data_IF_687938059525
#
_entry.id   IF_687938059525
#
_cell.length_a   1.000
_cell.length_b   1.000
_cell.length_c   1.000
_cell.angle_alpha   90.00
_cell.angle_beta   90.00
_cell.angle_gamma   90.00
#
_symmetry.space_group_name_H-M   'P 1'
#
loop_
_entity.id
_entity.type
_entity.pdbx_description
1 polymer ?
#
# COMPACT_ATOMS: atom_id res chain seq x y z
N UNK A 1 -15.31 -17.90 -12.07
CA UNK A 1 -14.55 -18.25 -12.75
C UNK A 1 -12.99 -18.33 -11.63
N UNK A 2 -12.57 -19.19 -12.19
CA UNK A 2 -11.19 -19.37 -11.18
C UNK A 2 -9.92 -18.82 -11.23
N UNK A 3 -9.82 -17.71 -10.72
CA UNK A 3 -8.94 -16.77 -10.63
C UNK A 3 -7.39 -17.25 -9.70
N UNK A 4 -6.35 -17.58 -10.26
CA UNK A 4 -5.26 -18.11 -9.21
C UNK A 4 -4.54 -16.97 -9.61
N UNK A 5 -3.54 -16.26 -8.04
CA UNK A 5 -2.33 -15.76 -8.09
C UNK A 5 -1.15 -16.50 -7.50
N UNK A 6 -0.22 -16.42 -8.03
CA UNK A 6 1.08 -17.62 -7.66
C UNK A 6 2.21 -16.81 -7.52
N UNK A 7 2.75 -16.86 -6.37
CA UNK A 7 3.94 -16.35 -5.80
C UNK A 7 5.38 -17.27 -5.33
N UNK A 8 6.04 -17.54 -6.48
CA UNK A 8 7.30 -18.22 -5.74
C UNK A 8 7.35 -18.57 -4.41
N UNK A 9 8.17 -16.91 -3.70
CA UNK A 9 8.35 -16.89 -2.33
C UNK A 9 7.58 -15.78 -1.71
N UNK A 10 7.01 -15.90 -0.29
CA UNK A 10 5.84 -15.15 -0.12
C UNK A 10 6.80 -14.25 1.06
N UNK A 11 7.50 -13.36 1.06
CA UNK A 11 8.51 -12.97 1.89
C UNK A 11 7.58 -12.30 3.19
N UNK A 12 8.76 -12.31 4.46
CA UNK A 12 8.26 -11.79 6.03
C UNK A 12 7.05 -10.58 5.10
N UNK A 13 8.05 -9.60 4.53
CA UNK A 13 7.62 -7.87 4.42
C UNK A 13 8.10 -7.86 2.99
N UNK A 14 7.07 -7.34 2.21
CA UNK A 14 7.66 -6.38 0.79
C UNK A 14 6.55 -5.95 0.53
N UNK A 15 6.80 -5.16 -0.98
CA UNK A 15 5.65 -4.32 -1.91
C UNK A 15 4.93 -5.24 -2.27
N UNK A 16 5.34 -6.64 -2.88
CA UNK A 16 4.23 -7.57 -4.08
C UNK A 16 3.77 -8.13 -2.74
N UNK A 17 3.97 -8.67 -1.18
CA UNK A 17 3.34 -9.41 -0.18
C UNK A 17 2.23 -7.87 0.48
N UNK A 18 2.46 -6.82 0.24
CA UNK A 18 1.09 -5.58 0.75
C UNK A 18 0.47 -5.61 -0.33
N UNK A 19 0.56 -5.78 -1.89
CA UNK A 19 0.13 -5.93 -2.70
C UNK A 19 -1.06 -6.82 -3.12
N UNK A 20 -0.66 -8.12 -2.86
CA UNK A 20 -1.38 -9.30 -2.54
C UNK A 20 -2.33 -8.96 -1.63
N UNK A 21 -2.00 -8.86 -0.16
CA UNK A 21 -2.78 -8.73 1.13
C UNK A 21 -3.62 -7.37 0.79
N UNK A 22 -3.58 -5.92 0.22
CA UNK A 22 -4.63 -5.11 -0.12
C UNK A 22 -5.40 -5.95 -1.50
N UNK A 23 -5.03 -6.41 -2.56
CA UNK A 23 -5.54 -7.25 -3.04
C UNK A 23 -6.68 -7.67 -2.79
N UNK A 24 -6.27 -8.83 -1.69
CA UNK A 24 -7.30 -9.77 -0.68
C UNK A 24 -8.34 -9.10 0.20
N UNK A 25 -8.03 -7.98 0.42
CA UNK A 25 -8.63 -6.78 0.84
C UNK A 25 -10.36 -6.53 0.25
N UNK A 26 -9.77 -6.19 -0.88
CA UNK A 26 -10.96 -5.56 -1.75
C UNK A 26 -11.65 -6.11 -2.30
N UNK A 27 -10.97 -7.33 -3.09
CA UNK A 27 -11.32 -8.53 -4.06
C UNK A 27 -11.64 -9.83 -3.30
N UNK A 28 -12.72 -10.24 -4.42
CA UNK A 28 -13.04 -12.17 -4.02
C UNK A 28 -12.68 -12.54 -5.37
N UNK A 29 -12.59 -14.30 -5.11
CA UNK A 29 -12.82 -14.85 -6.26
C UNK A 29 -11.27 -15.23 -7.14
N UNK A 30 -10.87 -14.92 -6.45
CA UNK A 30 -9.18 -15.89 -6.84
C UNK A 30 -9.04 -16.28 -4.97
N UNK A 31 -7.55 -17.37 -5.47
CA UNK A 31 -6.98 -17.91 -4.53
C UNK A 31 -5.30 -17.72 -5.19
N UNK A 32 -4.73 -17.75 -4.04
CA UNK A 32 -3.32 -17.47 -3.96
C UNK A 32 -2.67 -19.01 -3.93
N UNK A 33 -1.20 -19.23 -4.57
CA UNK A 33 -0.70 -20.54 -4.50
C UNK A 33 0.56 -19.61 -4.44
N UNK A 34 1.58 -21.03 -3.37
CA UNK A 34 2.83 -20.43 -2.98
C UNK A 34 3.71 -21.81 -3.17
N UNK A 35 5.16 -21.71 -3.42
CA UNK A 35 6.02 -22.22 -2.61
C UNK A 35 6.74 -22.58 -1.49
N UNK A 36 6.97 -21.02 -0.82
CA UNK A 36 7.34 -20.59 -0.06
C UNK A 36 7.11 -19.45 0.56
N UNK A 37 7.15 -19.57 1.94
CA UNK A 37 6.09 -18.69 2.30
C UNK A 37 6.18 -17.54 3.79
N UNK A 38 6.63 -16.76 4.31
CA UNK A 38 6.46 -16.50 5.63
C UNK A 38 5.45 -16.94 6.62
N UNK A 39 5.19 -17.49 8.01
CA UNK A 39 3.89 -18.70 8.06
C UNK A 39 2.94 -17.20 8.95
N UNK A 40 3.48 -15.96 9.16
CA UNK A 40 2.32 -14.75 9.62
C UNK A 40 2.01 -14.29 8.38
N UNK A 41 2.37 -13.63 7.31
CA UNK A 41 1.69 -13.57 5.81
C UNK A 41 1.07 -14.42 5.34
N UNK A 42 0.64 -15.66 5.41
CA UNK A 42 0.26 -16.55 5.34
C UNK A 42 -1.22 -16.79 6.06
N UNK A 43 -1.08 -16.52 7.36
CA UNK A 43 -2.27 -15.84 8.56
C UNK A 43 -3.13 -14.83 8.09
N UNK A 44 -2.26 -13.62 7.25
CA UNK A 44 -2.73 -12.65 7.17
C UNK A 44 -3.37 -12.46 6.03
N UNK A 45 -2.88 -13.43 5.04
CA UNK A 45 -4.28 -13.82 3.52
C UNK A 45 -5.44 -14.55 3.58
N UNK A 46 -5.21 -15.77 4.49
CA UNK A 46 -5.81 -16.52 4.79
C UNK A 46 -7.27 -15.96 5.43
N UNK A 47 -6.84 -14.97 5.88
CA UNK A 47 -8.36 -14.52 6.64
C UNK A 47 -9.54 -13.98 5.44
N UNK A 48 -8.49 -13.69 4.33
CA UNK A 48 -9.69 -12.64 3.37
C UNK A 48 -9.84 -13.74 2.24
N UNK A 49 -8.59 -14.17 1.83
CA UNK A 49 -8.97 -15.18 0.81
C UNK A 49 -8.29 -16.92 0.85
N UNK A 50 -8.75 -17.95 -0.16
CA UNK A 50 -8.09 -19.08 0.24
C UNK A 50 -6.51 -19.08 -0.47
N UNK A 51 -5.38 -19.80 0.45
CA UNK A 51 -4.45 -19.55 0.45
C UNK A 51 -3.70 -20.89 0.35
N UNK A 52 -2.97 -21.79 -0.74
CA UNK A 52 -2.53 -22.95 -0.62
C UNK A 52 -1.01 -23.27 -1.54
N UNK A 53 -0.50 -24.06 -0.22
CA UNK A 53 1.21 -24.39 -1.25
C UNK A 53 0.78 -25.01 -2.04
N UNK A 54 1.51 -24.90 -3.19
CA UNK A 54 1.75 -25.51 -4.58
C UNK A 54 2.09 -27.37 -4.49
N UNK A 55 1.83 -28.21 -4.39
CA UNK A 55 1.58 -29.26 -4.27
C UNK A 55 1.15 -30.37 -5.96
N UNK A 56 0.64 -29.34 -6.51
CA UNK A 56 0.09 -30.49 -7.65
C UNK A 56 -0.06 -29.57 -8.79
N UNK A 57 -0.37 -30.09 -10.46
CA UNK A 57 -1.13 -29.11 -11.00
C UNK A 57 -2.19 -28.68 -11.27
N UNK A 58 -2.18 -27.35 -11.37
CA UNK A 58 -3.43 -26.03 -11.56
C UNK A 58 -3.82 -26.31 -12.53
N UNK A 59 -5.28 -26.37 -12.53
CA UNK A 59 -6.21 -25.49 -13.25
C UNK A 59 -7.05 -24.78 -13.07
N UNK A 60 -7.09 -23.42 -13.93
CA UNK A 60 -7.92 -22.19 -13.45
C UNK A 60 -8.30 -21.31 -15.07
N UNK A 61 -8.90 -20.57 -14.56
CA UNK A 61 -9.57 -19.46 -16.31
C UNK A 61 -7.98 -18.55 -16.24
N UNK A 62 -8.04 -17.67 -15.30
CA UNK A 62 -6.75 -17.30 -15.33
C UNK A 62 -5.97 -16.97 -14.32
N UNK A 63 -4.57 -16.88 -14.66
CA UNK A 63 -3.37 -17.35 -13.94
C UNK A 63 -2.33 -15.87 -13.81
N UNK A 64 -1.95 -15.58 -12.85
CA UNK A 64 -1.40 -14.21 -12.18
C UNK A 64 -0.22 -14.69 -11.67
N UNK A 65 1.09 -14.73 -12.26
CA UNK A 65 2.48 -14.77 -11.67
C UNK A 65 3.23 -13.26 -11.42
N UNK A 66 3.60 -12.77 -10.67
CA UNK A 66 4.77 -12.01 -10.35
C UNK A 66 6.31 -12.76 -10.06
N UNK A 67 7.12 -11.56 -10.64
CA UNK A 67 8.53 -12.19 -10.81
C UNK A 67 8.77 -13.56 -11.90
N UNK A 68 8.41 -14.88 -11.40
CA UNK A 68 9.14 -15.95 -11.98
C UNK A 68 8.12 -17.16 -11.73
N UNK A 69 7.30 -17.61 -12.37
CA UNK A 69 6.85 -19.24 -11.68
C UNK A 69 7.75 -20.45 -11.95
N UNK A 70 7.25 -21.66 -11.36
CA UNK A 70 8.48 -22.70 -11.36
C UNK A 70 6.93 -23.83 -11.40
N UNK A 71 5.81 -23.98 -11.85
CA UNK A 71 4.79 -24.69 -11.75
C UNK A 71 3.98 -25.47 -12.62
N UNK A 72 3.20 -26.31 -12.91
CA UNK A 72 3.03 -26.79 -14.10
C UNK A 72 1.06 -26.37 -13.81
N UNK A 73 0.90 -25.47 -14.59
CA UNK A 73 -0.53 -24.62 -14.73
C UNK A 73 -1.45 -24.52 -16.05
N UNK A 74 -2.28 -25.27 -16.43
CA UNK A 74 -3.04 -25.01 -17.17
C UNK A 74 -4.06 -23.87 -17.02
N UNK A 75 -4.39 -23.27 -18.13
CA UNK A 75 -5.10 -21.73 -17.89
C UNK A 75 -5.55 -20.92 -19.12
N UNK A 76 -6.35 -20.37 -19.10
CA UNK A 76 -7.17 -19.84 -20.72
C UNK A 76 -6.41 -18.78 -21.13
N UNK A 77 -5.90 -17.73 -19.89
CA UNK A 77 -5.07 -16.52 -19.73
C UNK A 77 -4.01 -16.77 -18.71
N UNK A 78 -2.95 -16.01 -19.04
CA UNK A 78 -1.77 -15.57 -18.16
C UNK A 78 -1.41 -14.53 -18.08
N UNK A 79 -1.25 -14.15 -17.49
CA UNK A 79 -0.79 -12.68 -17.14
C UNK A 79 0.59 -12.82 -15.95
N UNK A 80 1.90 -11.36 -16.70
CA UNK A 80 2.51 -11.46 -15.96
C UNK A 80 2.75 -9.85 -15.07
N UNK A 81 2.40 -9.80 -13.50
CA UNK A 81 2.75 -8.66 -12.95
C UNK A 81 3.77 -8.10 -12.61
N UNK A 82 4.02 -6.72 -13.59
CA UNK A 82 5.20 -6.32 -13.04
C UNK A 82 5.25 -4.86 -12.33
N UNK A 83 6.05 -5.48 -11.24
CA UNK A 83 5.79 -5.05 -9.92
C UNK A 83 7.17 -4.16 -9.50
N UNK A 84 7.97 -3.79 -11.09
CA UNK A 84 9.11 -3.08 -10.89
C UNK A 84 9.77 -2.19 -11.81
N UNK A 85 10.73 -1.08 -11.66
CA UNK A 85 11.28 -0.58 -12.45
C UNK A 85 11.98 -1.67 -13.53
N UNK A 86 11.54 -2.10 -14.48
CA UNK A 86 12.77 -3.14 -15.49
C UNK A 86 14.10 -2.28 -15.82
N UNK A 87 14.16 -1.18 -15.85
CA UNK A 87 15.57 -0.80 -16.17
C UNK A 87 16.22 -0.35 -15.48
N UNK A 88 16.08 -0.27 -13.50
CA UNK A 88 16.58 -0.37 -12.81
C UNK A 88 16.69 -1.87 -11.64
N UNK A 89 16.49 -2.82 -12.25
CA UNK A 89 16.55 -4.36 -11.91
C UNK A 89 17.92 -4.74 -12.02
N UNK A 90 18.75 -5.72 -11.61
CA UNK A 90 19.74 -6.47 -11.68
C UNK A 90 19.38 -7.83 -12.43
N UNK A 91 18.26 -7.94 -12.98
CA UNK A 91 18.13 -9.25 -13.82
C UNK A 91 16.92 -9.26 -14.93
N UNK A 92 16.91 -10.08 -16.63
CA UNK A 92 16.22 -9.74 -17.50
C UNK A 92 14.74 -10.24 -16.99
N UNK A 93 13.92 -9.13 -16.86
CA UNK A 93 12.06 -9.83 -16.86
C UNK A 93 12.05 -10.80 -17.78
N UNK A 94 11.34 -11.68 -17.03
CA UNK A 94 10.38 -12.59 -17.60
C UNK A 94 9.55 -12.39 -18.62
N UNK A 95 9.85 -12.66 -20.36
CA UNK A 95 8.77 -13.07 -21.15
C UNK A 95 8.11 -13.92 -21.51
N UNK A 96 7.28 -14.20 -21.84
CA UNK A 96 6.95 -15.66 -22.27
C UNK A 96 5.79 -15.40 -23.25
N UNK A 97 5.89 -16.33 -24.47
CA UNK A 97 4.74 -16.22 -25.38
C UNK A 97 3.47 -16.14 -25.28
N UNK A 98 2.42 -15.68 -24.97
CA UNK A 98 1.32 -16.23 -24.83
C UNK A 98 0.77 -15.44 -23.42
N UNK A 99 1.66 -14.81 -22.69
CA UNK A 99 1.38 -13.72 -21.42
C UNK A 99 0.99 -12.05 -21.94
N UNK A 100 -0.30 -11.88 -20.95
CA UNK A 100 -0.46 -10.62 -21.10
C UNK A 100 0.17 -9.95 -19.75
N UNK A 101 0.85 -8.72 -20.04
CA UNK A 101 1.60 -7.74 -19.28
C UNK A 101 0.67 -6.77 -18.33
N UNK A 102 0.51 -6.84 -17.04
CA UNK A 102 0.06 -5.81 -15.85
C UNK A 102 1.33 -5.21 -15.77
N UNK A 103 1.34 -3.50 -15.73
CA UNK A 103 2.32 -2.78 -14.76
C UNK A 103 1.53 -1.95 -13.64
N UNK A 104 1.83 -2.16 -13.00
CA UNK A 104 1.50 -1.75 -11.57
C UNK A 104 1.40 0.12 -11.32
N UNK A 105 2.27 0.37 -12.36
CA UNK A 105 2.13 1.98 -12.83
C UNK A 105 2.48 2.54 -13.98
N UNK A 106 2.38 3.69 -14.41
CA UNK A 106 3.26 4.02 -16.14
C UNK A 106 4.80 4.37 -16.18
N UNK A 107 4.98 3.87 -14.77
CA UNK A 107 7.12 3.84 -14.28
C UNK A 107 7.00 2.38 -14.72
N UNK A 108 6.70 1.70 -14.60
CA UNK A 108 6.77 -0.08 -14.10
C UNK A 108 6.59 -0.75 -16.22
N UNK A 109 5.13 -0.06 -16.62
CA UNK A 109 4.80 -0.12 -18.08
C UNK A 109 5.98 0.65 -19.01
N UNK A 110 6.70 1.83 -18.61
CA UNK A 110 7.69 2.22 -19.77
C UNK A 110 8.50 1.76 -19.93
N UNK A 111 9.35 0.89 -18.63
CA UNK A 111 10.40 0.68 -18.42
C UNK A 111 10.69 -0.75 -18.86
N UNK A 112 9.30 -1.78 -18.50
CA UNK A 112 9.29 -2.66 -19.18
C UNK A 112 8.74 -2.97 -20.66
N UNK A 113 8.39 -1.90 -21.22
CA UNK A 113 8.30 -1.96 -22.90
C UNK A 113 10.01 -1.10 -23.64
N UNK A 114 10.66 -0.26 -22.47
CA UNK A 114 11.63 -0.07 -23.28
C UNK A 114 13.00 -1.30 -23.05
N UNK A 115 12.98 -2.23 -21.96
CA UNK A 115 13.48 -3.23 -21.66
C UNK A 115 13.53 -4.83 -22.42
N UNK A 116 12.18 -4.70 -22.59
CA UNK A 116 11.67 -6.30 -23.37
C UNK A 116 11.15 -6.12 -24.69
N UNK A 117 10.39 -4.79 -25.23
CA UNK A 117 9.57 -4.32 -26.44
C UNK A 117 8.30 -4.78 -26.02
N UNK A 118 7.74 -5.35 -24.95
CA UNK A 118 6.55 -5.76 -24.60
C UNK A 118 5.86 -4.59 -23.88
N UNK A 119 4.63 -4.65 -24.37
CA UNK A 119 3.59 -3.31 -24.12
C UNK A 119 2.91 -4.07 -22.26
N UNK A 120 2.45 -3.20 -21.46
CA UNK A 120 1.40 -3.34 -20.38
C UNK A 120 0.01 -3.26 -20.13
N UNK A 121 -0.40 -3.22 -19.85
CA UNK A 121 -2.11 -2.88 -19.52
C UNK A 121 -1.47 -2.62 -18.11
N UNK A 122 -2.13 -1.17 -18.05
CA UNK A 122 -1.97 -0.42 -17.11
C UNK A 122 -3.09 -0.26 -15.40
N UNK A 123 -2.66 -1.29 -14.70
CA UNK A 123 -3.02 -1.26 -13.39
C UNK A 123 -2.66 -1.12 -12.14
N UNK A 124 -3.20 0.28 -11.71
CA UNK A 124 -2.21 0.93 -9.89
C UNK A 124 -2.81 0.17 -9.28
N UNK A 125 -1.56 -0.60 -8.14
CA UNK A 125 -1.78 -1.32 -7.05
C UNK A 125 -2.75 -0.91 -6.22
N UNK A 126 -3.71 -1.95 -6.01
CA UNK A 126 -4.50 -1.60 -5.14
C UNK A 126 -4.37 -0.94 -3.29
N UNK A 127 -4.88 -0.17 -2.90
CA UNK A 127 -4.23 0.20 -1.93
C UNK A 127 -6.11 0.72 -0.78
N UNK A 128 -6.25 -0.11 0.13
CA UNK A 128 -7.40 0.35 0.91
C UNK A 128 -7.32 1.51 1.51
N UNK A 129 -8.53 2.00 1.66
CA UNK A 129 -8.33 3.50 2.08
C UNK A 129 -9.07 3.69 3.80
N UNK A 130 -7.87 3.33 4.38
CA UNK A 130 -8.50 3.32 6.07
C UNK A 130 -8.75 5.08 6.16
N UNK A 131 -9.56 4.69 7.44
CA UNK A 131 -10.34 6.61 7.78
C UNK A 131 -9.54 7.51 8.05
N UNK A 132 -8.79 8.49 7.49
CA UNK A 132 -7.54 9.71 7.41
C UNK A 132 -8.28 10.49 9.13
N UNK A 133 -8.02 10.07 10.57
CA UNK A 133 -8.11 10.93 11.10
C UNK A 133 -7.41 12.31 11.56
N UNK A 134 -7.96 13.46 11.97
CA UNK A 134 -6.98 14.54 12.14
C UNK A 134 -6.29 14.25 13.29
N UNK A 135 -4.73 14.78 12.92
CA UNK A 135 -3.74 14.72 13.16
C UNK A 135 -3.00 15.93 14.42
N UNK A 136 -2.98 16.17 15.59
CA UNK A 136 -2.64 16.63 16.79
C UNK A 136 -0.79 16.60 16.36
N UNK A 137 -0.57 18.06 16.08
CA UNK A 137 0.99 18.60 15.82
C UNK A 137 1.72 18.21 17.39
N UNK A 138 2.87 17.48 17.01
CA UNK A 138 3.58 18.11 18.18
C UNK A 138 4.71 19.40 17.65
N UNK A 139 5.47 19.72 18.80
CA UNK A 139 6.50 20.79 18.65
C UNK A 139 7.82 19.74 18.50
N UNK A 140 7.70 18.53 18.61
CA UNK A 140 8.64 17.45 18.16
C UNK A 140 8.38 17.09 16.85
N UNK A 141 9.62 16.91 15.88
CA UNK A 141 9.50 15.88 14.68
C UNK A 141 9.53 14.50 14.64
N UNK A 142 8.51 14.03 14.61
CA UNK A 142 8.37 12.96 14.69
C UNK A 142 8.84 11.89 12.91
N UNK A 143 10.07 11.46 12.61
CA UNK A 143 10.02 10.86 11.31
C UNK A 143 9.68 9.39 11.27
N UNK A 144 9.45 8.89 10.32
CA UNK A 144 9.35 7.21 10.27
C UNK A 144 9.55 7.13 8.87
N UNK A 145 10.53 5.74 8.43
CA UNK A 145 10.54 5.26 7.54
C UNK A 145 10.42 3.49 7.21
N UNK A 146 9.64 2.96 6.80
CA UNK A 146 9.39 1.86 5.86
C UNK A 146 10.27 1.24 5.10
N UNK A 147 11.41 0.84 5.35
CA UNK A 147 12.00 0.44 3.76
C UNK A 147 13.28 -0.20 4.27
N UNK A 148 13.79 -1.05 3.19
CA UNK A 148 15.51 -2.27 3.58
C UNK A 148 16.32 -1.02 3.28
N UNK A 149 17.18 -0.80 4.26
CA UNK A 149 18.43 -0.21 4.42
C UNK A 149 19.41 -0.41 2.66
N UNK A 150 18.95 -0.54 1.38
CA UNK A 150 20.04 -1.54 0.22
C UNK A 150 20.21 -0.08 -0.09
N UNK A 151 21.37 0.24 -1.25
CA UNK A 151 21.82 1.51 -1.52
C UNK A 151 20.63 1.96 -2.59
N UNK A 152 19.83 0.95 -3.64
CA UNK A 152 18.76 1.88 -4.08
C UNK A 152 17.83 2.03 -3.17
N UNK A 153 17.32 1.94 -1.74
CA UNK A 153 16.53 2.55 -0.73
C UNK A 153 16.76 3.78 -0.22
N UNK A 154 18.24 4.14 -0.46
CA UNK A 154 18.78 5.06 -0.04
C UNK A 154 19.08 5.71 1.37
N UNK A 155 20.00 4.39 2.32
CA UNK A 155 20.47 4.48 3.75
C UNK A 155 21.16 5.39 3.71
N UNK A 156 22.51 5.79 2.81
CA UNK A 156 23.38 6.43 2.30
C UNK A 156 22.23 8.32 2.55
N UNK A 157 21.27 8.60 1.93
CA UNK A 157 20.30 9.63 1.93
C UNK A 157 19.78 10.08 3.17
N UNK A 158 19.24 8.79 4.03
CA UNK A 158 19.13 9.04 5.29
C UNK A 158 20.10 9.44 5.43
N UNK A 159 21.26 9.09 5.98
CA UNK A 159 22.39 9.91 6.96
C UNK A 159 22.64 10.94 6.49
N UNK A 160 22.74 11.85 5.68
CA UNK A 160 22.67 12.92 5.02
C UNK A 160 21.72 13.79 5.14
N UNK A 161 20.28 13.26 5.11
CA UNK A 161 19.22 14.40 5.91
C UNK A 161 19.99 14.22 7.36
N UNK A 162 20.03 13.28 8.19
CA UNK A 162 19.76 13.00 9.29
C UNK A 162 20.82 14.28 9.62
N UNK A 163 22.03 14.14 9.29
CA UNK A 163 23.20 14.87 9.51
C UNK A 163 23.40 16.41 8.90
N UNK A 164 22.42 16.91 8.53
CA UNK A 164 21.26 18.01 7.87
C UNK A 164 20.78 18.74 9.44
N UNK A 165 19.82 17.94 9.68
CA UNK A 165 19.22 18.49 10.68
C UNK A 165 19.50 18.13 12.12
N UNK A 166 20.53 17.41 12.03
CA UNK A 166 21.56 17.74 13.48
C UNK A 166 22.29 18.40 13.10
N UNK A 167 22.70 18.90 12.39
CA UNK A 167 23.71 20.52 12.01
C UNK A 167 23.15 21.85 12.59
N UNK A 168 21.93 21.24 12.06
CA UNK A 168 20.75 22.58 11.94
C UNK A 168 20.15 22.56 13.82
N UNK A 169 20.39 21.90 14.76
CA UNK A 169 19.48 21.82 15.65
C UNK A 169 18.32 21.35 15.66
N UNK A 170 17.54 20.78 14.95
CA UNK A 170 16.50 20.54 14.89
C UNK A 170 16.18 19.41 16.01
N UNK A 171 15.21 19.55 16.73
CA UNK A 171 14.72 18.75 17.85
C UNK A 171 13.80 17.58 16.75
N UNK A 172 14.48 16.68 16.82
CA UNK A 172 13.70 15.14 16.16
C UNK A 172 14.00 14.03 16.53
N UNK A 173 13.44 12.72 16.37
CA UNK A 173 13.68 11.32 16.16
C UNK A 173 13.14 10.63 14.80
N UNK A 174 13.67 9.40 14.64
CA UNK A 174 13.54 8.98 12.98
C UNK A 174 13.40 7.59 13.74
N UNK A 175 12.47 6.55 13.68
CA UNK A 175 11.94 5.29 13.86
C UNK A 175 12.15 5.08 12.05
N UNK A 176 13.05 3.72 12.27
CA UNK A 176 13.25 3.24 10.42
C UNK A 176 12.78 1.62 10.81
N UNK A 177 12.09 1.27 10.33
CA UNK A 177 11.23 -0.11 10.17
C UNK A 177 12.13 -0.79 8.68
N UNK A 178 12.79 -1.90 9.43
CA UNK A 178 13.97 -2.06 8.46
C UNK A 178 14.20 -3.45 8.80
N UNK A 179 14.63 -4.34 7.28
CA UNK A 179 15.31 -5.82 7.94
C UNK A 179 16.46 -5.84 8.02
N UNK A 180 17.49 -4.79 8.19
CA UNK A 180 18.79 -4.10 8.88
C UNK A 180 18.55 -3.62 10.17
N UNK A 181 18.85 -4.36 11.27
CA UNK A 181 18.22 -3.52 12.57
C UNK A 181 19.79 -3.01 13.36
N UNK A 182 20.91 -3.56 12.68
CA UNK A 182 21.96 -3.21 13.24
C UNK A 182 22.70 -2.02 11.95
N UNK A 183 22.11 -1.80 11.00
CA UNK A 183 22.49 -0.62 10.44
C UNK A 183 23.33 0.71 11.17
N UNK A 184 24.66 0.76 10.86
CA UNK A 184 25.49 2.13 11.91
C UNK A 184 24.91 3.19 10.84
N UNK A 185 24.06 4.08 11.95
CA UNK A 185 23.39 5.24 11.38
C UNK A 185 24.57 6.06 12.17
N UNK A 186 25.03 7.46 11.82
CA UNK A 186 25.90 8.10 12.32
C UNK A 186 25.03 9.26 13.46
N UNK A 187 23.92 9.84 13.52
CA UNK A 187 22.76 10.60 14.10
C UNK A 187 22.43 9.58 14.99
N UNK A 188 22.67 9.95 16.66
CA UNK A 188 21.92 9.06 17.94
C UNK A 188 20.10 9.33 17.46
N UNK A 189 19.72 10.13 17.08
CA UNK A 189 18.53 10.62 17.09
C UNK A 189 17.50 9.29 15.88
N UNK A 190 18.62 8.63 15.22
CA UNK A 190 18.22 7.35 14.55
C UNK A 190 17.72 6.23 15.33
N UNK A 191 16.33 5.81 15.35
CA UNK A 191 16.39 4.25 15.98
C UNK A 191 15.96 3.28 14.74
N UNK A 192 16.68 2.01 14.57
CA UNK A 192 16.16 0.89 14.18
C UNK A 192 15.22 -0.29 14.93
N UNK A 193 13.95 -0.79 14.36
CA UNK A 193 13.37 -1.50 14.71
C UNK A 193 12.79 -2.75 13.73
N UNK A 194 12.46 -3.44 13.90
CA UNK A 194 11.94 -4.98 12.87
C UNK A 194 11.04 -4.16 11.98
N UNK A 195 10.95 -4.64 10.72
CA UNK A 195 9.87 -4.48 10.10
C UNK A 195 8.99 -4.99 10.64
N UNK A 196 7.38 -4.42 10.67
CA UNK A 196 6.13 -5.03 10.69
C UNK A 196 4.54 -5.37 9.98
N UNK A 197 4.08 -5.85 9.68
CA UNK A 197 3.32 -5.85 9.00
C UNK A 197 1.94 -4.86 8.86
N UNK A 198 1.94 -3.94 10.07
CA UNK A 198 0.90 -2.42 10.16
C UNK A 198 1.67 -1.77 10.54
N UNK A 199 1.78 -0.54 9.89
CA UNK A 199 2.31 1.02 10.38
C UNK A 199 1.47 1.51 10.30
N UNK A 200 -0.02 1.40 10.07
CA UNK A 200 -1.32 2.15 9.89
C UNK A 200 -0.70 3.38 11.38
N UNK A 201 -0.70 3.05 12.64
CA UNK A 201 -0.42 3.56 14.09
C UNK A 201 0.39 4.65 14.08
N UNK A 202 1.88 4.07 13.95
CA UNK A 202 3.28 4.35 13.82
C UNK A 202 3.17 5.62 12.32
N UNK A 203 2.64 5.71 11.12
CA UNK A 203 2.49 6.46 10.51
C UNK A 203 1.67 7.83 10.94
N UNK A 204 0.54 7.58 11.23
CA UNK A 204 -0.28 8.42 12.27
C UNK A 204 0.30 9.10 12.84
N UNK A 205 1.19 8.62 13.93
CA UNK A 205 1.69 9.52 14.91
C UNK A 205 2.86 10.24 14.39
N UNK A 206 3.71 10.24 13.49
CA UNK A 206 4.65 10.90 12.77
C UNK A 206 4.45 11.96 11.95
N UNK A 207 5.08 12.73 12.23
CA UNK A 207 5.33 13.93 11.02
C UNK A 207 5.57 13.99 10.15
N UNK A 208 6.40 13.29 9.30
CA UNK A 208 6.44 12.96 8.14
C UNK A 208 6.96 11.20 7.88
N UNK A 209 6.71 10.63 6.85
CA UNK A 209 6.80 9.28 6.31
C UNK A 209 8.19 9.55 5.65
N UNK A 210 9.17 9.25 5.74
CA UNK A 210 10.74 9.67 4.88
C UNK A 210 11.10 8.58 3.70
N UNK A 211 10.82 8.51 2.51
CA UNK A 211 11.39 7.31 1.38
C UNK A 211 12.28 7.73 0.52
N UNK A 212 13.37 8.17 0.43
CA UNK A 212 14.94 8.62 0.16
C UNK A 212 15.44 7.34 -1.04
N UNK A 213 14.28 6.68 -2.08
CA UNK A 213 14.96 5.60 -2.47
C UNK A 213 15.55 6.67 -3.70
N UNK A 214 16.37 5.59 -4.76
CA UNK A 214 16.86 6.09 -5.79
C UNK A 214 15.67 5.75 -6.86
N UNK A 215 15.18 4.38 -6.84
CA UNK A 215 14.49 3.77 -7.99
C UNK A 215 13.18 3.50 -7.30
N UNK A 216 12.06 4.23 -7.56
CA UNK A 216 10.69 3.23 -6.85
C UNK A 216 9.51 3.05 -8.19
N UNK A 217 9.17 1.87 -8.24
CA UNK A 217 7.98 1.20 -9.44
C UNK A 217 6.00 2.12 -9.11
N UNK A 218 6.38 1.95 -7.66
CA UNK A 218 5.14 2.73 -7.43
C UNK A 218 5.22 3.55 -6.28
N UNK A 219 5.57 3.18 -4.88
CA UNK A 219 5.70 3.57 -3.78
C UNK A 219 4.69 3.38 -2.25
N UNK A 220 4.32 2.17 -2.70
CA UNK A 220 3.43 1.72 -1.75
C UNK A 220 3.24 2.55 -0.34
N UNK A 221 3.96 2.41 0.49
CA UNK A 221 4.61 2.71 2.08
C UNK A 221 4.04 4.69 1.71
N UNK A 222 4.75 5.39 0.61
CA UNK A 222 4.31 6.80 0.63
C UNK A 222 2.72 6.97 0.13
N UNK A 223 2.21 5.78 -0.53
CA UNK A 223 0.80 6.34 -0.85
C UNK A 223 0.35 6.28 0.57
N UNK A 224 0.24 4.96 1.26
CA UNK A 224 -0.03 4.66 2.45
C UNK A 224 -0.25 5.94 3.55
N UNK A 225 1.24 6.71 3.65
CA UNK A 225 0.81 7.39 4.49
C UNK A 225 0.36 8.80 4.28
N UNK A 226 -0.01 9.70 2.79
CA UNK A 226 -0.73 10.09 2.17
C UNK A 226 -2.19 9.84 2.41
N UNK A 227 -2.51 8.49 2.36
CA UNK A 227 -3.70 8.40 2.40
C UNK A 227 -4.24 8.41 3.97
N UNK A 228 -3.50 8.44 5.10
CA UNK A 228 -3.32 8.20 6.38
C UNK A 228 -3.02 9.90 7.04
N UNK A 229 -2.93 10.96 6.17
CA UNK A 229 -3.36 12.46 6.22
C UNK A 229 -1.28 12.64 6.41
N UNK A 230 -0.22 11.93 6.55
CA UNK A 230 0.91 11.84 7.00
C UNK A 230 1.37 12.45 6.29
N UNK A 231 2.08 13.42 5.73
CA UNK A 231 2.73 14.12 4.44
C UNK A 231 4.23 13.55 4.57
N UNK A 232 5.31 13.71 3.16
CA UNK A 232 5.98 12.31 3.14
C UNK A 232 7.49 13.64 2.53
N UNK A 233 8.73 13.16 3.00
CA UNK A 233 9.85 13.38 2.91
C UNK A 233 10.64 12.52 1.62
N UNK A 234 10.64 12.88 0.18
CA UNK A 234 10.82 11.99 -0.46
C UNK A 234 11.95 12.73 -1.64
N UNK A 235 12.89 11.92 -2.41
CA UNK A 235 13.16 12.22 -3.70
C UNK A 235 12.66 12.44 -4.80
N UNK A 236 12.92 13.23 -5.88
CA UNK A 236 12.06 13.14 -7.20
C UNK A 236 12.34 12.21 -8.02
N UNK A 237 11.05 11.28 -7.52
CA UNK A 237 10.86 10.06 -8.78
C UNK A 237 9.95 9.89 -9.53
N UNK A 238 9.80 9.64 -11.02
CA UNK A 238 8.30 9.73 -11.79
C UNK A 238 7.42 8.89 -10.54
N UNK A 239 7.74 7.88 -10.18
CA UNK A 239 6.49 7.18 -9.55
C UNK A 239 5.92 7.98 -8.55
N UNK A 240 6.87 8.71 -7.64
CA UNK A 240 5.92 9.69 -6.77
C UNK A 240 5.29 10.54 -7.52
N UNK A 241 5.72 11.04 -8.71
CA UNK A 241 4.76 12.11 -9.61
C UNK A 241 3.69 11.43 -9.45
N UNK A 242 3.84 10.57 -10.60
CA UNK A 242 2.48 9.51 -10.49
C UNK A 242 1.63 9.27 -9.38
N UNK A 243 1.70 9.05 -8.47
CA UNK A 243 1.00 8.79 -6.73
C UNK A 243 0.66 9.79 -6.84
N UNK A 244 0.87 11.23 -6.97
CA UNK A 244 0.52 12.66 -6.86
C UNK A 244 1.22 13.21 -5.37
N UNK A 245 2.15 12.74 -5.02
CA UNK A 245 2.71 13.69 -4.56
C UNK A 245 3.52 15.16 -5.00
N UNK A 246 3.20 16.34 -4.45
CA UNK A 246 3.60 17.73 -4.61
C UNK A 246 4.44 18.15 -4.02
N UNK A 247 5.28 19.26 -4.30
CA UNK A 247 6.18 19.53 -3.38
C UNK A 247 5.33 20.88 -2.58
N UNK A 248 5.37 21.03 -1.89
CA UNK A 248 4.62 21.37 -0.89
C UNK A 248 3.44 21.84 0.00
N UNK A 249 2.66 20.92 -0.79
CA UNK A 249 1.24 20.25 -0.46
C UNK A 249 1.67 19.22 0.39
N UNK A 250 1.67 17.67 0.25
CA UNK A 250 1.84 16.39 0.45
C UNK A 250 3.18 15.91 0.70
N UNK A 251 3.76 16.55 -0.11
CA UNK A 251 5.50 15.96 -0.13
C UNK A 251 6.37 17.15 0.08
N UNK A 252 7.64 16.67 1.02
CA UNK A 252 9.13 17.74 0.81
C UNK A 252 9.70 16.85 -0.50
N UNK A 253 9.97 17.31 -1.52
CA UNK A 253 10.92 16.10 -2.64
C UNK A 253 12.11 17.08 -2.62
N UNK A 254 13.17 16.17 -2.73
CA UNK A 254 14.56 16.34 -2.06
C UNK A 254 15.22 15.67 -3.57
N UNK A 255 16.44 16.22 -3.84
CA UNK A 255 17.12 15.76 -5.10
C UNK A 255 18.12 14.55 -4.90
N UNK A 256 18.60 13.81 -5.28
CA UNK A 256 18.85 12.28 -5.25
C UNK A 256 20.37 12.24 -4.58
N UNK A 257 21.11 13.73 -4.77
CA UNK A 257 22.21 13.93 -4.23
C UNK A 257 22.21 14.64 -2.51
N UNK A 258 20.97 14.99 -2.07
CA UNK A 258 20.22 15.90 -1.13
C UNK A 258 21.12 16.97 -0.68
N UNK A 259 21.25 17.84 -1.84
CA UNK A 259 21.56 19.40 -2.02
C UNK A 259 20.54 20.66 -1.70
N UNK A 260 19.83 19.89 -2.34
CA UNK A 260 18.27 21.41 -2.36
C UNK A 260 17.24 20.22 -1.20
N UNK A 261 17.20 20.34 0.51
CA UNK A 261 16.46 19.75 0.90
C UNK A 261 16.24 20.92 1.84
N UNK A 262 14.98 21.28 1.50
CA UNK A 262 13.69 22.45 2.23
C UNK A 262 13.56 22.32 3.58
N UNK A 263 14.53 23.07 4.24
CA UNK A 263 14.50 22.65 5.57
C UNK A 263 13.66 23.30 6.47
N UNK A 264 13.63 24.72 5.87
CA UNK A 264 12.59 25.52 6.22
C UNK A 264 11.10 24.74 6.40
N UNK A 265 10.97 24.68 5.29
CA UNK A 265 9.28 23.57 5.41
C UNK A 265 9.57 22.66 6.16
N UNK A 266 10.37 21.83 6.53
CA UNK A 266 10.62 20.75 7.62
C UNK A 266 9.77 21.15 8.46
N UNK A 267 10.62 22.13 9.27
CA UNK A 267 10.31 22.80 10.26
C UNK A 267 8.54 23.98 10.24
N UNK A 268 8.66 24.39 9.40
CA UNK A 268 7.24 24.71 9.88
C UNK A 268 5.95 23.55 9.26
N UNK A 269 6.54 22.95 8.75
CA UNK A 269 5.01 21.69 8.51
C UNK A 269 4.54 22.08 7.16
N UNK A 270 4.08 20.66 6.50
CA UNK A 270 3.29 21.53 5.10
C UNK A 270 1.30 21.41 5.56
N UNK A 271 1.11 22.18 4.85
CA UNK A 271 -0.41 22.35 4.84
C UNK A 271 -1.05 21.22 5.44
N UNK A 272 -2.51 21.14 5.88
CA UNK A 272 -3.57 20.17 5.72
C UNK A 272 -4.21 20.08 3.85
N UNK A 273 -3.87 18.49 3.80
CA UNK A 273 -4.23 18.46 2.39
C UNK A 273 -4.97 17.37 2.27
N UNK A 274 -6.06 16.85 0.95
CA UNK A 274 -6.89 15.84 1.07
C UNK A 274 -6.18 14.90 0.07
N UNK A 275 -6.13 13.34 -0.11
CA UNK A 275 -5.48 12.48 -1.14
C UNK A 275 -5.93 11.27 -1.26
N UNK A 276 -6.15 11.49 -2.39
CA UNK A 276 -6.33 10.14 -3.75
C UNK A 276 -6.03 9.56 -4.28
N UNK A 277 -5.70 8.17 -3.92
CA UNK A 277 -4.74 7.00 -4.61
C UNK A 277 -5.44 7.58 -5.80
N UNK A 278 -4.16 6.83 -7.05
CA UNK A 278 -4.52 6.40 -8.16
C UNK A 278 -5.63 5.37 -8.32
N UNK A 279 -6.57 5.37 -9.06
CA UNK A 279 -7.73 4.48 -8.94
C UNK A 279 -6.95 3.54 -9.63
N UNK A 280 -7.33 2.16 -9.15
CA UNK A 280 -6.81 0.73 -9.01
C UNK A 280 -8.13 0.18 -10.11
N UNK A 281 -7.72 -0.49 -11.25
CA UNK A 281 -9.26 -1.08 -11.77
C UNK A 281 -8.75 -2.55 -12.11
N UNK A 282 -8.47 -2.74 -11.08
CA UNK A 282 -8.82 -4.85 -10.48
C UNK A 282 -10.16 -5.66 -10.80
N UNK A 283 -11.02 -4.57 -11.01
CA UNK A 283 -12.40 -5.04 -10.90
C UNK A 283 -12.58 -5.48 -12.37
N UNK A 284 -11.82 -5.21 -13.61
CA UNK A 284 -11.89 -5.99 -14.79
C UNK A 284 -11.66 -7.60 -14.38
N UNK A 285 -11.02 -7.70 -13.36
CA UNK A 285 -10.42 -9.47 -13.21
C UNK A 285 -11.06 -9.86 -12.23
N UNK A 286 -11.45 -9.01 -11.39
CA UNK A 286 -11.72 -9.63 -9.80
C UNK A 286 -12.97 -9.01 -9.58
N UNK A 287 -14.19 -9.75 -8.91
CA UNK A 287 -15.04 -9.30 -7.95
C UNK A 287 -14.83 -8.50 -6.64
N UNK A 288 -15.19 -7.29 -6.95
CA UNK A 288 -14.68 -6.65 -5.56
C UNK A 288 -15.62 -6.79 -4.73
N UNK A 289 -15.30 -7.20 -3.45
CA UNK A 289 -15.85 -7.23 -2.20
C UNK A 289 -16.57 -5.71 -1.22
N UNK A 290 -17.70 -6.01 -2.12
CA UNK A 290 -18.64 -5.58 -1.87
C UNK A 290 -19.10 -5.50 -0.40
N UNK A 291 -19.03 -5.00 1.02
CA UNK A 291 -19.49 -4.85 1.95
C UNK A 291 -21.41 -4.81 1.54
N UNK A 292 -21.67 -5.33 0.31
CA UNK A 292 -23.01 -4.59 -0.07
C UNK A 292 -23.09 -5.87 -0.96
N UNK A 293 -23.57 -6.64 -0.03
CA UNK A 293 -24.70 -7.73 -1.01
C UNK A 293 -26.38 -7.25 -0.79
N UNK A 294 -26.99 -6.96 -1.86
CA UNK A 294 -28.47 -5.98 -1.97
C UNK A 294 -29.29 -6.98 -1.15
N UNK A 295 -28.91 -8.01 -1.14
CA UNK A 295 -29.70 -9.11 -0.44
C UNK A 295 -29.62 -9.25 1.50
N UNK A 296 -28.02 -8.76 1.96
CA UNK A 296 -27.44 -8.53 3.23
C UNK A 296 -27.99 -7.47 3.92
N UNK A 297 -28.54 -6.38 3.27
CA UNK A 297 -29.08 -4.49 3.70
C UNK A 297 -30.45 -5.43 4.91
N UNK A 298 -29.85 -4.30 6.25
CA UNK A 298 -30.80 -4.01 6.62
C UNK A 298 -31.22 -2.95 7.14
N UNK A 299 -32.56 -2.32 7.69
CA UNK A 299 -32.73 -1.14 7.93
C UNK A 299 -32.34 -0.70 9.18
N UNK A 300 -31.55 0.27 9.56
CA UNK A 300 -31.22 1.11 10.59
C UNK A 300 -31.59 2.64 10.82
N UNK A 301 -32.16 2.45 12.20
CA UNK A 301 -32.31 3.81 12.01
C UNK A 301 -30.51 4.85 12.79
N UNK A 302 -30.63 5.90 12.55
CA UNK A 302 -29.20 6.71 13.22
C UNK A 302 -28.96 6.92 14.59
N UNK A 303 -29.05 6.98 15.66
CA UNK A 303 -29.06 7.27 16.49
C UNK A 303 -28.07 8.71 17.11
N UNK A 304 -26.87 8.90 16.22
CA UNK A 304 -26.31 10.07 15.97
C UNK A 304 -25.71 10.25 14.52
N UNK A 305 -25.00 11.45 14.19
CA UNK A 305 -25.00 12.02 12.93
C UNK A 305 -23.72 10.67 12.98
N UNK A 306 -23.76 10.27 11.60
CA UNK A 306 -22.75 9.23 11.08
C UNK A 306 -22.43 9.70 9.48
N UNK A 307 -20.80 9.88 9.30
CA UNK A 307 -20.64 9.34 7.71
C UNK A 307 -20.06 8.23 7.45
N UNK A 308 -21.22 7.78 6.72
CA UNK A 308 -21.37 7.00 5.69
C UNK A 308 -20.04 6.92 4.78
N UNK A 309 -18.41 6.48 4.55
CA UNK A 309 -17.17 6.40 3.79
C UNK A 309 -17.68 5.58 2.34
N UNK A 310 -18.36 4.94 2.43
CA UNK A 310 -18.34 3.70 1.01
C UNK A 310 -19.50 4.91 0.21
N UNK A 311 -20.94 5.39 0.82
CA UNK A 311 -21.60 6.18 0.06
C UNK A 311 -20.90 7.63 0.14
N UNK A 312 -20.24 7.82 0.68
CA UNK A 312 -19.73 9.39 1.09
C UNK A 312 -20.68 10.38 1.47
N UNK A 313 -21.74 9.85 2.06
CA UNK A 313 -22.78 10.53 2.41
C UNK A 313 -22.79 10.78 4.16
N UNK A 314 -23.35 12.47 5.02
CA UNK A 314 -23.74 12.26 5.58
C UNK A 314 -24.99 12.06 6.33
N UNK A 315 -25.11 11.36 7.32
CA UNK A 315 -26.59 10.66 7.63
C UNK A 315 -26.75 11.49 9.65
N UNK A 316 -27.64 12.28 9.14
CA UNK A 316 -28.09 13.14 10.64
C UNK A 316 -28.71 12.22 11.64
N UNK A 317 -28.84 12.47 12.76
CA UNK A 317 -29.53 11.78 13.59
C UNK A 317 -30.84 11.03 13.49
N UNK A 318 -31.60 10.01 13.80
CA UNK A 318 -32.62 9.94 13.37
C UNK A 318 -33.39 9.53 12.25
N UNK A 319 -32.11 9.38 11.32
CA UNK A 319 -32.39 9.00 9.62
C UNK A 319 -32.52 7.58 9.66
N UNK A 320 -33.14 7.27 8.68
CA UNK A 320 -33.56 5.66 8.02
C UNK A 320 -32.60 5.46 6.83
N UNK A 321 -31.69 4.35 7.16
CA UNK A 321 -30.74 4.33 6.29
C UNK A 321 -30.84 2.81 6.00
N UNK A 322 -30.01 2.11 4.72
CA UNK A 322 -29.45 0.50 4.97
C UNK A 322 -28.37 0.90 4.80
N UNK A 323 -27.76 -0.60 5.71
CA UNK A 323 -26.55 -0.71 5.24
C UNK A 323 -26.44 -2.44 5.38
N UNK A 324 -25.19 -2.82 5.25
CA UNK A 324 -24.28 -4.34 5.21
C UNK A 324 -24.90 -4.47 6.72
N UNK A 325 -25.41 -5.88 6.93
CA UNK A 325 -25.82 -6.70 8.02
C UNK A 325 -24.00 -6.61 8.95
N UNK A 326 -23.17 -6.93 8.36
CA UNK A 326 -21.71 -6.49 9.27
C UNK A 326 -21.59 -5.20 9.90
N UNK A 327 -22.23 -4.22 8.56
CA UNK A 327 -21.64 -2.59 9.29
C UNK A 327 -22.71 -2.31 10.35
N UNK A 328 -24.25 -2.73 10.00
CA UNK A 328 -25.19 -2.43 10.99
C UNK A 328 -24.69 -2.71 12.51
N UNK A 329 -24.18 -4.48 12.61
CA UNK A 329 -23.84 -4.68 14.04
C UNK A 329 -22.95 -3.97 14.41
N UNK A 330 -21.77 -3.67 13.27
CA UNK A 330 -20.20 -2.54 13.81
C UNK A 330 -20.99 -1.52 14.45
N UNK A 331 -21.87 -0.35 13.79
CA UNK A 331 -22.51 0.54 14.92
C UNK A 331 -23.29 0.06 15.60
N UNK A 332 -24.17 -0.44 15.57
CA UNK A 332 -24.84 -0.56 16.84
C UNK A 332 -23.79 -0.88 17.92
N UNK A 333 -23.19 -2.18 18.16
CA UNK A 333 -22.35 -1.72 19.03
C UNK A 333 -21.88 -0.70 19.45
N UNK A 334 -20.80 0.14 18.70
CA UNK A 334 -20.83 1.44 18.95
C UNK A 334 -21.76 2.46 19.92
N UNK A 335 -23.13 2.03 19.84
CA UNK A 335 -24.38 2.89 19.95
C UNK A 335 -24.51 4.11 19.19
N UNK A 336 -24.39 3.47 18.09
CA UNK A 336 -24.52 4.66 16.75
C UNK A 336 -26.36 4.21 15.67
N UNK A 337 -26.20 3.38 15.99
CA UNK A 337 -27.48 3.01 15.00
C UNK A 337 -28.61 1.97 15.89
N UNK A 338 -30.04 1.85 15.99
CA UNK A 338 -30.42 0.65 15.73
C UNK A 338 -30.56 -0.27 14.76
N UNK A 339 -31.18 -1.48 14.54
CA UNK A 339 -31.11 -2.14 13.60
C UNK A 339 -32.61 -2.20 13.67
N UNK A 340 -33.51 -1.55 12.70
CA UNK A 340 -35.12 -2.07 12.49
C UNK A 340 -35.46 -3.71 11.67
N UNK A 341 -34.97 -4.26 11.10
CA UNK A 341 -35.55 -4.91 10.54
C UNK A 341 -35.28 -6.10 11.82
N UNK A 342 -36.68 -7.00 11.57
CA UNK A 342 -37.03 -8.18 12.46
C UNK A 342 -36.39 -9.60 12.44
N UNK A 343 -35.44 -9.39 11.25
CA UNK A 343 -34.62 -10.49 11.20
C UNK A 343 -33.23 -10.61 12.42
N UNK A 344 -33.28 -10.62 13.35
CA UNK A 344 -32.39 -10.91 14.53
C UNK A 344 -32.93 -12.08 14.63
N UNK A 345 -31.95 -12.94 13.73
CA UNK A 345 -31.46 -14.36 14.19
C UNK A 345 -30.25 -14.39 14.26
#
# INVERSE_FOLDING_TARGET
MKNVFYMKKISKIGGVESFLYYLSKLYKDFVVYYREADGKQIERLAKNVEVHKYTKPIKCDRFFCSYSYDIEVEAKEYFHIIHYDAMNVGFLPMTNDGFKYIGVSKTACKSFLEKTGNKCELIYNPVPIPNPRAKKLTDKIHLISATRLSKEKGGGRINKLAELLDKIGIDYDWTIYTNKINYNFKSKNITTKEQQLDLTKEIKKSTYLVQLSSCESFGLSVCESLILGTPVIITDLPAFKEIGCIHGKNAIVCDLDMKNVDIEMIKKGLPKFTYKPPKSNWDKYLTTKSDYDPKDLVKVRTKKRIWDLETDLHHKAQHIIKLSRQRASYFEALDYVEVLDNDRL
#
